data_IF_488091488899
#
_entry.id   IF_488091488899
#
_cell.length_a   1.000
_cell.length_b   1.000
_cell.length_c   1.000
_cell.angle_alpha   90.00
_cell.angle_beta   90.00
_cell.angle_gamma   90.00
#
_symmetry.space_group_name_H-M   'P 1'
#
loop_
_entity.id
_entity.type
_entity.pdbx_description
1 polymer ?
#
# COMPACT_ATOMS: atom_id res chain seq x y z
N UNK A 1 -0.49 -3.42 -19.91
CA UNK A 1 -0.20 -2.54 -19.02
C UNK A 1 0.61 -3.15 -18.13
N UNK A 2 1.60 -2.96 -17.99
CA UNK A 2 2.68 -3.45 -16.61
C UNK A 2 3.16 -2.84 -16.50
N UNK A 3 4.05 -2.66 -15.24
CA UNK A 3 4.33 -1.20 -14.39
C UNK A 3 4.50 -1.70 -12.80
N UNK A 4 5.02 -0.70 -12.07
CA UNK A 4 4.80 -0.76 -10.75
C UNK A 4 4.58 0.80 -9.96
N UNK A 5 3.47 0.16 -9.32
CA UNK A 5 3.16 1.54 -8.28
C UNK A 5 3.95 1.52 -6.41
N UNK A 6 3.97 2.54 -6.65
CA UNK A 6 4.55 2.49 -5.23
C UNK A 6 3.59 3.44 -4.16
N UNK A 7 3.00 2.20 -3.19
CA UNK A 7 2.22 3.18 -2.34
C UNK A 7 3.03 3.34 -0.91
N UNK A 8 2.75 4.49 -0.47
CA UNK A 8 2.42 4.51 0.89
C UNK A 8 1.10 4.39 1.87
N UNK A 9 1.46 3.68 3.05
CA UNK A 9 0.12 3.07 3.52
C UNK A 9 0.33 3.61 5.29
N UNK A 10 -0.68 4.07 5.82
CA UNK A 10 -0.90 4.17 7.13
C UNK A 10 -1.07 2.70 7.59
N UNK A 11 -0.57 2.39 8.43
CA UNK A 11 -0.88 1.11 8.99
C UNK A 11 -1.13 1.52 10.42
N UNK A 12 -2.31 0.95 11.03
CA UNK A 12 -3.17 1.39 12.16
C UNK A 12 -2.58 -0.03 13.22
N UNK A 13 -2.81 0.55 13.98
CA UNK A 13 -2.71 -0.15 16.02
C UNK A 13 -3.30 -1.31 15.75
N UNK A 14 -4.14 -1.52 15.24
CA UNK A 14 -5.56 -3.15 14.63
C UNK A 14 -4.87 -3.57 13.59
N UNK A 15 -3.72 -3.21 12.91
CA UNK A 15 -3.57 -3.91 11.66
C UNK A 15 -4.08 -3.21 10.36
N UNK A 16 -4.78 -2.41 10.44
CA UNK A 16 -5.72 -2.22 9.47
C UNK A 16 -5.47 -0.94 8.69
N UNK A 17 -5.75 -0.15 7.12
CA UNK A 17 -5.35 0.24 6.72
C UNK A 17 -5.74 1.91 6.89
N UNK A 18 -5.16 2.91 7.40
CA UNK A 18 -5.50 4.08 6.94
C UNK A 18 -5.07 4.55 5.85
N UNK A 19 -4.60 5.94 5.99
CA UNK A 19 -4.10 6.83 4.64
C UNK A 19 -3.49 6.13 3.68
N UNK A 20 -3.84 6.54 2.20
CA UNK A 20 -3.07 5.43 0.97
C UNK A 20 -2.32 6.60 0.22
N UNK A 21 -1.71 6.69 0.19
CA UNK A 21 -1.11 7.92 -1.05
C UNK A 21 0.04 7.18 -2.06
N UNK A 22 0.19 7.68 -2.93
CA UNK A 22 0.89 7.33 -4.60
C UNK A 22 2.46 7.99 -3.92
N UNK A 23 3.23 7.10 -3.62
CA UNK A 23 4.71 7.79 -3.63
C UNK A 23 5.39 7.62 -4.94
N UNK A 24 5.05 6.76 -5.78
CA UNK A 24 5.61 6.81 -7.18
C UNK A 24 4.11 6.08 -8.30
N UNK A 25 4.01 6.68 -9.14
CA UNK A 25 3.17 6.74 -10.20
C UNK A 25 3.74 5.36 -10.68
N UNK A 26 2.88 4.91 -11.63
CA UNK A 26 3.56 3.53 -13.02
C UNK A 26 3.73 4.43 -14.10
N UNK A 27 3.33 5.80 -13.98
CA UNK A 27 3.06 6.47 -15.41
C UNK A 27 1.76 6.24 -15.84
N UNK A 28 0.49 5.08 -15.72
CA UNK A 28 -0.44 5.18 -16.21
C UNK A 28 -1.72 5.17 -14.86
N UNK A 29 -2.45 6.23 -14.93
CA UNK A 29 -3.91 6.71 -13.76
C UNK A 29 -4.82 5.25 -13.66
N UNK A 30 -4.95 4.65 -14.30
CA UNK A 30 -5.73 3.51 -14.62
C UNK A 30 -4.71 2.39 -13.66
N UNK A 31 -3.67 2.03 -13.54
CA UNK A 31 -2.82 1.53 -13.03
C UNK A 31 -2.77 1.66 -11.52
N UNK A 32 -2.34 3.03 -11.46
CA UNK A 32 -2.43 4.25 -9.78
C UNK A 32 -3.90 4.06 -9.31
N UNK A 33 -4.89 3.86 -9.80
CA UNK A 33 -6.30 3.83 -9.28
C UNK A 33 -6.62 2.18 -8.97
N UNK A 34 -6.39 1.36 -9.58
CA UNK A 34 -6.13 0.02 -9.23
C UNK A 34 -5.48 -0.49 -8.25
N UNK A 35 -4.26 0.26 -7.87
CA UNK A 35 -3.10 -0.29 -6.74
C UNK A 35 -3.62 0.54 -5.49
N UNK A 36 -4.73 1.86 -5.85
CA UNK A 36 -5.20 2.63 -4.48
C UNK A 36 -6.08 1.75 -3.99
N UNK A 37 -6.95 0.94 -4.44
CA UNK A 37 -8.53 0.18 -4.28
C UNK A 37 -8.27 -1.11 -4.15
N UNK A 38 -6.66 -1.72 -4.64
CA UNK A 38 -6.22 -3.06 -3.57
C UNK A 38 -6.16 -3.20 -2.42
N UNK A 39 -5.19 -2.01 -2.08
CA UNK A 39 -4.47 -1.65 -0.70
C UNK A 39 -6.23 -1.76 0.16
N UNK A 40 -6.91 -0.74 -0.13
CA UNK A 40 -7.90 -0.45 0.76
C UNK A 40 -8.23 -1.71 1.63
N UNK A 41 -8.41 -2.73 1.60
CA UNK A 41 -9.19 -3.74 2.25
C UNK A 41 -8.25 -4.94 2.73
N UNK A 42 -6.58 -4.28 2.77
CA UNK A 42 -5.50 -5.36 3.55
C UNK A 42 -5.60 -5.03 4.79
N UNK A 43 -5.01 -6.23 5.59
CA UNK A 43 -4.39 -5.95 6.56
C UNK A 43 -2.89 -6.69 6.96
N UNK A 44 -2.38 -5.68 7.71
CA UNK A 44 -1.10 -5.54 8.00
C UNK A 44 -0.89 -5.81 9.59
N UNK A 45 0.78 -6.26 9.58
CA UNK A 45 0.73 -6.76 10.75
C UNK A 45 1.39 -5.43 11.16
N UNK A 46 0.57 -4.49 12.68
CA UNK A 46 1.10 -2.97 12.82
C UNK A 46 2.55 -3.58 13.80
N UNK A 47 3.30 -2.08 13.40
CA UNK A 47 4.11 -1.73 14.11
C UNK A 47 4.33 -1.56 15.85
N UNK A 48 5.34 -2.48 16.19
CA UNK A 48 5.40 -2.45 17.79
C UNK A 48 6.42 -1.40 18.27
N UNK A 49 6.02 -1.15 19.60
CA UNK A 49 6.75 0.37 20.17
C UNK A 49 6.51 -0.34 21.35
N UNK A 50 8.14 -1.09 22.02
CA UNK A 50 8.24 -1.39 23.86
C UNK A 50 6.58 -2.46 23.69
N UNK A 51 6.39 -3.11 22.92
CA UNK A 51 5.23 -4.08 22.81
C UNK A 51 3.85 -3.61 22.65
N UNK A 52 3.87 -2.48 22.41
CA UNK A 52 2.63 -2.00 22.08
C UNK A 52 1.93 -1.24 20.13
N UNK A 53 1.33 -1.80 19.85
CA UNK A 53 1.09 -1.64 18.35
C UNK A 53 0.72 -0.41 18.05
N UNK A 54 1.63 0.19 17.34
CA UNK A 54 1.02 1.66 16.74
C UNK A 54 1.07 1.90 15.37
N UNK A 55 0.74 3.20 14.84
CA UNK A 55 0.32 3.70 14.16
C UNK A 55 1.49 3.90 13.08
N UNK A 56 1.93 3.67 11.86
CA UNK A 56 3.53 3.53 11.27
C UNK A 56 2.69 3.49 9.65
N UNK A 57 3.76 3.89 8.99
CA UNK A 57 3.72 3.77 7.27
C UNK A 57 4.55 3.26 6.96
N UNK A 58 4.18 2.20 5.87
CA UNK A 58 4.70 1.55 5.09
C UNK A 58 4.83 1.57 3.70
N UNK A 59 5.67 1.29 2.81
CA UNK A 59 6.28 1.22 1.41
C UNK A 59 5.72 0.30 0.71
N UNK A 60 4.69 0.13 -0.05
CA UNK A 60 3.91 -1.37 -0.23
C UNK A 60 4.53 -1.03 -2.03
N UNK A 61 5.10 -2.05 -2.90
CA UNK A 61 5.17 -2.13 -3.78
C UNK A 61 3.98 -3.00 -4.87
N UNK A 62 3.17 -2.20 -5.51
CA UNK A 62 2.41 -2.80 -6.60
C UNK A 62 2.37 -2.93 -7.60
N UNK A 63 2.70 -4.77 -8.22
CA UNK A 63 3.59 -4.90 -9.59
C UNK A 63 2.37 -5.01 -10.45
N UNK A 64 1.80 -4.93 -11.15
CA UNK A 64 1.22 -5.31 -12.63
C UNK A 64 2.07 -6.02 -13.65
N UNK A 65 1.91 -7.11 -14.23
CA UNK A 65 2.58 -8.12 -14.92
C UNK A 65 1.35 -8.15 -16.54
N UNK A 66 2.22 -8.41 -17.24
CA UNK A 66 0.93 -9.37 -18.33
C UNK A 66 1.97 -10.74 -18.26
N UNK A 67 1.01 -11.84 -17.55
CA UNK A 67 1.26 -12.84 -18.08
C UNK A 67 0.91 -13.01 -19.57
N UNK A 68 1.90 -13.75 -20.50
CA UNK A 68 1.61 -14.26 -21.86
C UNK A 68 1.08 -15.38 -22.00
#
# INVERSE_FOLDING_TARGET
MEGVVLLRVEVLGDGGVGKIEVKRSSGYKILDESALGAVKNWRFLPATLDGISVKAWASIPVRFELVK
#
